data_IF_576304173995
#
_entry.id   IF_576304173995
#
_cell.length_a   1.000
_cell.length_b   1.000
_cell.length_c   1.000
_cell.angle_alpha   90.00
_cell.angle_beta   90.00
_cell.angle_gamma   90.00
#
_symmetry.space_group_name_H-M   'P 1'
#
loop_
_entity.id
_entity.type
_entity.pdbx_description
1 polymer ?
#
# COMPACT_ATOMS: atom_id res chain seq x y z
N UNK A 1 14.36 -4.69 -11.05
CA UNK A 1 15.51 -5.86 -10.18
C UNK A 1 16.73 -4.80 -9.59
N UNK A 2 17.07 -5.37 -8.50
CA UNK A 2 18.10 -4.74 -7.87
C UNK A 2 19.23 -5.91 -8.18
N UNK A 3 20.30 -4.47 -9.32
CA UNK A 3 21.13 -5.49 -10.09
C UNK A 3 22.18 -6.27 -8.99
N UNK A 4 22.10 -5.78 -7.74
CA UNK A 4 23.13 -6.41 -6.69
C UNK A 4 22.96 -8.04 -6.89
N UNK A 5 22.04 -8.61 -7.07
CA UNK A 5 21.52 -9.63 -6.39
C UNK A 5 22.17 -10.76 -7.48
N UNK A 6 21.96 -10.43 -8.62
CA UNK A 6 23.48 -10.90 -9.67
C UNK A 6 24.39 -10.51 -9.64
N UNK A 7 24.65 -9.23 -9.52
CA UNK A 7 26.44 -8.96 -8.99
C UNK A 7 26.76 -9.37 -8.28
N UNK A 8 26.61 -9.87 -7.46
CA UNK A 8 27.22 -10.55 -5.98
C UNK A 8 27.01 -12.19 -6.13
N UNK A 9 26.51 -12.62 -6.82
CA UNK A 9 25.27 -14.08 -6.70
C UNK A 9 26.93 -14.51 -6.22
N UNK A 10 28.12 -14.27 -6.93
CA UNK A 10 29.30 -15.63 -6.61
C UNK A 10 29.86 -15.45 -5.52
N UNK A 11 30.12 -13.88 -4.85
CA UNK A 11 30.77 -13.76 -3.83
C UNK A 11 30.07 -14.08 -2.63
N UNK A 12 28.47 -14.70 -2.27
CA UNK A 12 27.77 -14.69 -1.48
C UNK A 12 28.27 -16.47 -1.72
N UNK A 13 28.25 -16.86 -2.75
CA UNK A 13 28.09 -18.54 -2.86
C UNK A 13 29.42 -18.82 -2.05
N UNK A 14 30.35 -18.23 -2.38
CA UNK A 14 32.07 -18.41 -1.95
C UNK A 14 32.09 -18.01 -0.25
N UNK A 15 31.11 -17.56 -0.09
CA UNK A 15 30.91 -16.51 1.68
C UNK A 15 32.12 -15.32 1.85
N UNK A 16 32.54 -14.83 0.42
CA UNK A 16 32.97 -13.71 0.83
C UNK A 16 32.39 -12.65 1.55
N UNK A 17 31.08 -12.67 1.47
CA UNK A 17 30.19 -11.65 1.58
C UNK A 17 28.65 -12.23 1.93
N UNK A 18 28.34 -11.34 3.03
CA UNK A 18 26.47 -11.76 3.44
C UNK A 18 25.81 -10.76 2.67
N UNK A 19 25.21 -10.79 2.54
CA UNK A 19 23.83 -10.39 2.01
C UNK A 19 22.64 -10.16 3.21
N UNK A 20 22.48 -8.67 3.65
CA UNK A 20 20.93 -8.85 4.12
C UNK A 20 20.08 -7.38 3.09
N UNK A 21 19.26 -7.20 3.61
CA UNK A 21 18.10 -5.92 2.51
C UNK A 21 17.14 -5.82 4.05
N UNK A 22 16.74 -4.72 4.08
CA UNK A 22 15.49 -4.26 4.58
C UNK A 22 14.62 -3.52 3.73
N UNK A 23 13.54 -3.74 3.55
CA UNK A 23 12.00 -3.45 2.91
C UNK A 23 11.14 -2.18 2.97
N UNK A 24 10.81 -1.82 2.41
CA UNK A 24 9.97 -0.41 2.86
C UNK A 24 8.50 -0.88 2.50
N UNK A 25 8.16 -2.32 2.89
CA UNK A 25 7.03 -2.69 2.44
C UNK A 25 6.19 -2.98 3.29
N UNK A 26 4.85 -2.53 2.81
CA UNK A 26 3.65 -3.22 3.83
C UNK A 26 2.99 -4.58 4.28
N UNK A 27 3.53 -5.27 2.79
CA UNK A 27 3.11 -6.84 2.97
C UNK A 27 4.49 -7.74 2.99
N UNK A 28 4.44 -8.24 3.87
CA UNK A 28 5.93 -9.02 3.75
C UNK A 28 5.54 -9.94 2.47
N UNK A 29 4.62 -10.93 2.41
CA UNK A 29 4.43 -12.02 1.76
C UNK A 29 4.95 -11.27 0.15
N UNK A 30 4.52 -10.11 0.03
CA UNK A 30 4.66 -9.41 -1.55
C UNK A 30 6.82 -9.56 -1.70
N UNK A 31 7.41 -9.36 -0.71
CA UNK A 31 8.85 -9.34 -0.30
C UNK A 31 8.76 -10.76 -0.45
N UNK A 32 8.41 -11.80 -0.35
CA UNK A 32 8.73 -13.21 -0.06
C UNK A 32 8.20 -13.80 -1.48
N UNK A 33 7.62 -13.12 -1.87
CA UNK A 33 7.16 -13.79 -3.37
C UNK A 33 7.97 -13.68 -4.42
N UNK A 34 8.19 -12.00 -3.94
CA UNK A 34 9.73 -11.60 -4.97
C UNK A 34 11.06 -12.00 -4.52
N UNK A 35 11.43 -12.76 -3.25
CA UNK A 35 12.36 -13.18 -3.33
C UNK A 35 12.07 -14.78 -4.04
N UNK A 36 11.52 -15.49 -3.96
CA UNK A 36 10.85 -16.79 -4.08
C UNK A 36 11.24 -16.65 -5.58
N UNK A 37 10.58 -15.54 -6.51
CA UNK A 37 10.60 -15.53 -8.19
C UNK A 37 12.17 -15.10 -8.47
N UNK A 38 13.08 -14.48 -7.62
CA UNK A 38 14.53 -14.22 -7.89
C UNK A 38 15.18 -15.16 -7.53
N UNK A 39 14.64 -15.98 -6.97
CA UNK A 39 16.01 -17.18 -6.08
C UNK A 39 16.80 -16.39 -5.05
N UNK A 40 16.29 -15.77 -4.48
CA UNK A 40 16.86 -14.60 -3.19
C UNK A 40 17.23 -16.02 -2.27
N UNK A 41 18.58 -16.26 -1.81
CA UNK A 41 18.83 -17.25 -0.55
C UNK A 41 19.15 -16.17 0.67
N UNK A 42 18.95 -14.96 0.69
CA UNK A 42 19.39 -13.78 1.68
C UNK A 42 18.28 -13.49 2.94
N UNK A 43 18.40 -13.22 3.76
CA UNK A 43 17.47 -12.51 4.76
C UNK A 43 16.82 -11.12 4.47
N UNK A 44 15.70 -11.11 4.60
CA UNK A 44 14.85 -9.60 4.16
C UNK A 44 14.16 -9.10 5.34
N UNK A 45 14.36 -8.24 5.78
CA UNK A 45 13.80 -8.01 6.92
C UNK A 45 12.86 -6.87 6.42
N UNK A 46 11.40 -6.63 7.09
CA UNK A 46 10.43 -5.38 6.23
C UNK A 46 10.15 -4.53 7.49
N UNK A 47 10.51 -3.07 6.97
CA UNK A 47 10.57 -1.81 7.90
C UNK A 47 9.43 -1.21 7.16
N UNK A 48 7.56 -1.63 7.56
CA UNK A 48 6.69 -0.74 7.44
C UNK A 48 6.49 0.51 7.68
N UNK A 49 7.30 0.49 8.80
CA UNK A 49 6.80 1.71 9.98
C UNK A 49 7.57 2.52 9.55
N UNK A 50 8.80 2.67 8.69
CA UNK A 50 9.83 3.67 8.47
C UNK A 50 10.91 4.02 9.88
N UNK A 51 11.04 2.44 10.45
CA UNK A 51 11.82 2.83 11.71
C UNK A 51 13.30 2.93 11.60
N UNK A 52 13.77 2.87 10.36
CA UNK A 52 14.86 3.33 9.79
C UNK A 52 14.93 5.24 9.64
N UNK A 53 14.15 5.34 9.68
CA UNK A 53 13.90 6.45 9.36
C UNK A 53 14.46 7.04 8.19
N UNK A 54 14.41 6.43 7.02
CA UNK A 54 15.14 6.68 5.98
C UNK A 54 14.33 7.59 5.23
N UNK A 55 15.39 8.96 4.11
CA UNK A 55 14.18 9.72 3.73
C UNK A 55 14.18 9.11 2.01
N UNK A 56 15.27 8.12 1.74
CA UNK A 56 15.17 7.81 0.17
C UNK A 56 14.97 6.07 0.19
N UNK A 57 15.23 5.69 -0.71
CA UNK A 57 15.36 4.21 -1.11
C UNK A 57 15.83 4.46 -2.53
N UNK A 58 16.78 3.55 -2.87
CA UNK A 58 17.96 2.44 -2.49
C UNK A 58 18.90 2.57 -1.86
N UNK A 59 19.21 2.38 -0.59
CA UNK A 59 20.55 2.63 0.21
C UNK A 59 21.37 1.71 0.28
N UNK A 60 22.12 1.51 -0.12
CA UNK A 60 23.33 0.66 -0.65
C UNK A 60 24.60 0.79 0.29
N UNK A 61 24.70 -0.58 1.39
CA UNK A 61 26.20 -0.04 2.34
C UNK A 61 26.96 -1.47 2.55
N UNK A 62 28.53 -1.20 2.32
CA UNK A 62 28.84 -2.34 2.73
C UNK A 62 29.85 -2.15 4.00
N UNK A 63 29.28 -3.08 4.76
CA UNK A 63 29.73 -2.86 6.29
C UNK A 63 30.69 -3.92 6.37
N UNK A 64 31.83 -4.08 7.06
CA UNK A 64 32.91 -4.71 7.89
C UNK A 64 32.25 -5.41 8.70
N UNK A 65 33.42 -6.61 9.34
CA UNK A 65 32.94 -7.67 10.34
C UNK A 65 33.25 -6.36 12.15
N UNK A 66 33.86 -5.74 11.64
CA UNK A 66 33.53 -4.55 12.62
C UNK A 66 32.10 -3.78 12.66
N UNK A 67 31.43 -3.96 12.40
CA UNK A 67 30.61 -2.60 12.08
C UNK A 67 30.74 -1.83 11.23
N UNK A 68 31.99 -1.31 10.42
CA UNK A 68 32.61 0.00 10.36
C UNK A 68 31.75 -0.60 8.63
N UNK A 69 31.08 1.10 8.72
CA UNK A 69 30.40 1.13 7.20
C UNK A 69 31.39 2.13 5.91
N UNK A 70 32.03 1.10 5.43
CA UNK A 70 33.46 1.28 4.37
C UNK A 70 32.86 2.18 3.06
N UNK A 71 31.63 1.66 2.88
CA UNK A 71 31.20 2.34 1.37
C UNK A 71 29.52 2.51 1.77
N UNK A 72 29.03 3.67 1.13
CA UNK A 72 27.91 4.12 1.23
C UNK A 72 27.46 4.50 -0.19
N UNK A 73 26.27 3.66 -0.66
CA UNK A 73 25.74 3.92 -2.59
C UNK A 73 26.77 3.58 -3.34
N UNK A 74 27.69 2.37 -3.15
CA UNK A 74 28.69 2.19 -4.29
C UNK A 74 27.57 1.88 -5.59
N UNK A 75 29.14 2.42 -6.74
CA UNK A 75 28.14 2.52 -8.16
C UNK A 75 27.23 1.44 -8.46
N UNK A 76 26.37 1.84 -8.72
CA UNK A 76 25.68 0.61 -9.90
C UNK A 76 26.03 -0.38 -11.03
N UNK A 77 26.89 0.74 -11.99
CA UNK A 77 27.45 0.05 -12.77
C UNK A 77 28.79 -0.16 -11.74
N UNK A 78 29.76 -1.12 -12.00
CA UNK A 78 30.85 -1.82 -11.42
C UNK A 78 30.10 -1.98 -9.98
N UNK A 79 29.24 -2.94 -9.59
CA UNK A 79 28.87 -2.86 -8.21
C UNK A 79 29.43 -4.50 -8.29
N UNK A 80 29.82 -5.42 -9.12
CA UNK A 80 30.53 -6.62 -8.80
C UNK A 80 32.06 -6.28 -8.51
N UNK A 81 32.78 -5.06 -9.07
CA UNK A 81 34.33 -5.00 -8.80
C UNK A 81 34.48 -3.96 -7.65
N UNK A 82 33.51 -3.18 -7.03
CA UNK A 82 33.13 -2.69 -6.10
C UNK A 82 32.89 -3.70 -4.61
N UNK A 83 31.98 -4.76 -4.72
CA UNK A 83 31.66 -5.84 -3.74
C UNK A 83 33.13 -6.49 -3.67
N UNK A 84 34.06 -7.44 -4.94
CA UNK A 84 34.94 -7.69 -4.68
C UNK A 84 36.19 -6.85 -4.30
N UNK A 85 36.47 -5.73 -4.60
CA UNK A 85 37.15 -4.72 -3.99
C UNK A 85 37.18 -4.66 -2.46
N UNK A 86 35.83 -5.02 -1.75
CA UNK A 86 35.21 -4.66 -0.20
C UNK A 86 36.08 -5.71 0.14
N UNK A 87 35.58 -7.09 -0.23
CA UNK A 87 35.93 -8.47 0.22
C UNK A 87 37.41 -8.49 0.61
N UNK A 88 38.44 -8.02 -0.92
CA UNK A 88 39.47 -8.13 -0.75
C UNK A 88 40.26 -7.35 0.24
N UNK A 89 39.67 -6.43 0.60
CA UNK A 89 40.11 -5.39 1.40
C UNK A 89 39.66 -5.62 3.15
N UNK A 90 38.78 -5.81 3.26
CA UNK A 90 38.84 -6.98 4.46
C UNK A 90 39.40 -7.58 5.19
N UNK A 91 40.22 -7.55 5.82
CA UNK A 91 40.91 -8.70 6.52
C UNK A 91 40.25 -9.44 7.47
N UNK A 92 40.23 -10.48 7.19
CA UNK A 92 39.21 -11.37 8.21
C UNK A 92 39.37 -11.01 9.62
N UNK A 93 38.29 -10.10 10.27
CA UNK A 93 38.37 -10.03 11.77
C UNK A 93 39.11 -11.06 12.21
N UNK A 94 40.18 -11.15 13.67
CA UNK A 94 41.01 -12.15 14.07
C UNK A 94 39.22 -12.64 15.21
N UNK A 95 39.45 -13.99 15.12
CA UNK A 95 38.23 -14.96 15.79
C UNK A 95 37.76 -14.43 16.85
N UNK A 96 36.68 -13.76 17.04
CA UNK A 96 36.12 -12.50 18.21
C UNK A 96 36.18 -13.59 19.28
N UNK A 97 36.80 -13.32 20.27
CA UNK A 97 37.31 -14.73 21.48
C UNK A 97 36.51 -14.38 21.96
N UNK A 98 35.24 -13.79 22.32
CA UNK A 98 33.71 -14.04 22.71
C UNK A 98 32.49 -13.92 21.92
N UNK A 99 31.60 -14.40 22.34
CA UNK A 99 30.36 -14.40 21.60
C UNK A 99 30.06 -12.68 21.72
N UNK A 100 29.61 -11.79 21.10
CA UNK A 100 28.89 -10.67 21.17
C UNK A 100 28.12 -10.81 22.34
N UNK A 101 28.31 -10.15 23.19
CA UNK A 101 27.81 -10.02 24.68
C UNK A 101 25.95 -9.95 24.02
N UNK A 102 25.37 -10.99 23.85
CA UNK A 102 23.76 -11.35 23.66
C UNK A 102 23.11 -10.33 23.52
N UNK A 103 22.96 -9.37 22.65
CA UNK A 103 22.27 -8.39 23.09
C UNK A 103 20.97 -7.99 23.76
N UNK A 104 20.81 -7.75 24.82
CA UNK A 104 20.01 -8.22 25.94
C UNK A 104 18.44 -7.67 25.13
N UNK A 105 18.15 -8.66 24.12
CA UNK A 105 16.79 -8.54 23.30
C UNK A 105 15.74 -8.54 24.82
N UNK A 106 15.21 -7.31 24.90
CA UNK A 106 13.84 -7.26 25.65
C UNK A 106 12.86 -8.32 25.21
N UNK A 107 12.61 -9.03 26.00
CA UNK A 107 11.52 -9.77 25.62
C UNK A 107 10.13 -9.11 24.85
N UNK A 108 9.62 -9.73 23.89
CA UNK A 108 8.31 -9.09 23.15
C UNK A 108 7.18 -8.59 23.84
N UNK A 109 7.18 -9.60 25.17
CA UNK A 109 6.40 -9.33 26.26
C UNK A 109 6.50 -7.79 27.32
N UNK A 110 7.76 -7.45 27.08
CA UNK A 110 8.26 -6.21 27.73
C UNK A 110 7.72 -4.86 26.88
N UNK A 111 8.06 -5.56 25.54
CA UNK A 111 7.66 -3.87 24.44
C UNK A 111 6.63 -4.44 24.47
N UNK A 112 5.36 -5.39 24.51
CA UNK A 112 4.06 -5.44 24.52
C UNK A 112 3.01 -5.11 25.78
N UNK A 113 4.05 -4.41 26.82
CA UNK A 113 3.16 -4.14 28.33
C UNK A 113 3.15 -2.51 27.87
N UNK A 114 2.15 -1.53 28.01
CA UNK A 114 2.02 -0.46 28.25
C UNK A 114 2.43 0.45 28.95
N UNK A 115 3.23 1.68 28.76
CA UNK A 115 4.11 2.55 29.71
C UNK A 115 3.10 2.75 30.65
N UNK A 116 3.54 3.14 31.82
CA UNK A 116 3.04 4.18 32.82
C UNK A 116 2.09 5.41 32.32
N UNK A 117 1.27 5.88 32.95
CA UNK A 117 0.41 7.11 32.75
C UNK A 117 0.94 8.40 32.58
N UNK A 118 2.19 8.66 33.18
CA UNK A 118 3.09 9.76 33.22
C UNK A 118 4.13 9.34 32.40
N UNK A 119 4.08 8.34 31.37
CA UNK A 119 5.29 8.16 30.67
C UNK A 119 4.82 9.14 28.95
N UNK A 120 6.68 10.26 28.57
CA UNK A 120 6.35 10.45 27.70
C UNK A 120 5.84 10.22 26.47
N UNK A 121 5.20 11.35 25.25
CA UNK A 121 5.23 10.80 24.36
C UNK A 121 5.61 9.87 23.10
N UNK A 122 7.20 9.45 23.48
CA UNK A 122 8.01 8.32 22.80
C UNK A 122 7.83 7.13 23.25
N UNK A 123 7.72 7.29 24.54
CA UNK A 123 6.92 6.14 25.43
C UNK A 123 5.97 5.40 24.95
N UNK A 124 5.27 5.99 25.07
CA UNK A 124 4.03 6.22 24.04
C UNK A 124 3.58 5.04 22.45
N UNK A 125 4.92 5.98 21.71
CA UNK A 125 4.65 5.64 20.38
C UNK A 125 5.44 4.26 20.05
N UNK A 126 6.58 3.97 20.83
CA UNK A 126 7.52 2.81 20.58
C UNK A 126 6.58 1.55 21.00
N UNK A 127 5.79 2.02 22.37
CA UNK A 127 4.26 0.83 22.49
C UNK A 127 3.15 0.68 21.54
N UNK A 128 2.86 1.84 20.59
CA UNK A 128 2.32 1.60 19.43
C UNK A 128 2.98 0.90 18.80
N UNK A 129 4.22 1.06 17.98
CA UNK A 129 4.77 0.69 17.34
C UNK A 129 4.45 -1.09 17.21
N UNK A 130 5.18 -1.03 18.36
CA UNK A 130 5.53 -2.48 18.85
C UNK A 130 4.19 -3.50 19.16
N UNK A 131 3.07 -2.72 18.79
CA UNK A 131 1.70 -3.53 18.65
C UNK A 131 1.38 -3.83 17.84
N UNK A 132 2.01 -2.87 16.15
CA UNK A 132 1.65 -3.51 14.89
C UNK A 132 2.87 -4.21 14.90
N UNK A 133 3.87 -4.32 15.18
CA UNK A 133 5.12 -5.27 14.60
C UNK A 133 4.94 -6.94 15.33
N UNK A 134 4.58 -6.99 16.41
CA UNK A 134 5.03 -8.33 17.65
C UNK A 134 3.24 -8.27 17.90
N UNK A 135 2.30 -7.99 17.77
CA UNK A 135 1.31 -8.26 18.34
C UNK A 135 0.08 -8.79 17.82
N UNK A 136 -0.36 -10.01 18.07
CA UNK A 136 -1.69 -10.47 16.89
C UNK A 136 -2.16 -9.60 16.37
N UNK A 137 -2.54 -9.53 15.15
CA UNK A 137 -4.28 -8.76 14.83
C UNK A 137 -5.47 -8.14 15.53
N UNK A 138 -5.71 -9.09 16.14
CA UNK A 138 -6.58 -8.34 17.34
C UNK A 138 -6.61 -7.02 18.12
N UNK A 139 -5.36 -6.85 18.48
CA UNK A 139 -4.37 -6.06 18.87
C UNK A 139 -4.39 -4.09 18.42
N UNK A 140 -4.58 -4.43 16.88
CA UNK A 140 -4.04 -3.99 16.53
C UNK A 140 -5.14 -2.47 16.45
N UNK A 141 -6.47 -2.70 16.83
CA UNK A 141 -7.56 -1.41 17.35
C UNK A 141 -6.32 -0.60 18.58
N UNK A 142 -5.59 -1.65 19.33
CA UNK A 142 -5.09 -0.83 20.30
C UNK A 142 -3.97 -0.02 19.64
N UNK A 143 -3.31 -0.34 19.20
CA UNK A 143 -1.73 0.11 18.46
C UNK A 143 -2.80 1.78 17.41
N UNK A 144 -3.74 1.31 16.44
CA UNK A 144 -4.37 2.70 16.46
C UNK A 144 -4.86 3.38 17.09
N UNK A 145 -5.62 3.01 18.14
CA UNK A 145 -5.61 4.02 19.29
C UNK A 145 -4.88 4.83 19.82
N UNK A 146 -3.74 3.95 20.47
CA UNK A 146 -2.09 4.14 20.97
C UNK A 146 -1.53 5.36 19.99
N UNK A 147 -1.57 5.00 18.86
CA UNK A 147 -0.84 5.84 17.62
C UNK A 147 -1.60 7.47 17.45
N UNK A 148 -2.73 7.04 17.53
CA UNK A 148 -3.84 7.95 17.80
C UNK A 148 -3.60 8.88 18.53
N UNK A 149 -3.48 8.68 20.22
CA UNK A 149 -2.73 9.35 21.33
C UNK A 149 -2.10 10.35 21.03
N UNK A 150 -1.06 9.49 20.89
CA UNK A 150 0.33 10.51 20.41
C UNK A 150 0.04 11.46 19.83
N UNK A 151 -0.40 11.57 18.61
CA UNK A 151 -0.60 12.52 17.50
C UNK A 151 -1.89 13.55 18.54
N UNK A 152 -2.74 13.24 19.09
CA UNK A 152 -2.83 14.35 20.40
C UNK A 152 -2.00 14.91 21.13
N UNK A 153 -0.83 14.27 21.21
CA UNK A 153 -0.17 15.03 21.68
C UNK A 153 0.71 15.56 21.63
N UNK A 154 0.68 15.65 20.22
CA UNK A 154 1.98 16.08 19.05
C UNK A 154 1.71 15.80 17.92
N UNK A 155 0.57 16.92 17.17
CA UNK A 155 0.04 17.06 15.90
C UNK A 155 1.19 17.07 14.55
N UNK A 156 1.89 17.59 15.01
CA UNK A 156 2.77 18.16 13.58
C UNK A 156 3.76 16.85 13.23
N UNK A 157 3.66 15.58 14.17
CA UNK A 157 4.73 14.88 14.10
C UNK A 157 4.54 13.35 12.88
N UNK A 158 5.01 14.11 11.83
CA UNK A 158 5.12 13.23 10.15
C UNK A 158 5.13 11.88 10.55
N UNK A 159 6.37 11.56 11.30
CA UNK A 159 7.04 10.10 11.47
C UNK A 159 5.74 9.26 12.13
N UNK A 160 5.13 9.81 13.34
CA UNK A 160 4.11 9.49 13.81
C UNK A 160 2.63 9.16 12.86
N UNK A 161 2.18 10.48 12.35
CA UNK A 161 1.90 10.46 11.29
C UNK A 161 1.30 8.87 10.09
N UNK A 162 2.55 9.20 9.34
CA UNK A 162 3.09 7.90 8.70
C UNK A 162 2.35 6.28 9.39
N UNK A 163 3.25 6.24 10.27
CA UNK A 163 3.14 5.13 11.22
C UNK A 163 1.92 5.06 11.80
N UNK A 164 0.70 5.86 12.31
CA UNK A 164 -0.45 5.67 12.43
C UNK A 164 -1.16 5.01 10.89
N UNK A 165 -0.87 5.83 9.97
CA UNK A 165 -1.45 4.90 8.75
C UNK A 165 -1.30 3.97 8.29
N UNK A 166 0.02 3.36 8.72
CA UNK A 166 0.22 2.04 8.36
C UNK A 166 -0.32 0.73 9.44
N UNK A 167 -0.49 1.34 11.15
CA UNK A 167 -1.65 0.88 11.37
C UNK A 167 -2.87 0.76 11.21
N UNK A 168 -3.64 2.21 10.56
CA UNK A 168 -4.99 1.61 10.13
C UNK A 168 -4.93 0.58 8.95
N UNK A 169 -4.13 0.90 7.80
CA UNK A 169 -4.30 0.27 6.63
C UNK A 169 -3.88 -0.94 7.04
N UNK A 170 -3.05 -1.70 7.77
CA UNK A 170 -2.74 -3.10 8.23
C UNK A 170 -3.82 -3.26 8.74
N UNK A 171 -4.62 -2.93 9.86
CA UNK A 171 -6.01 -3.25 10.63
C UNK A 171 -7.24 -3.19 9.30
N UNK A 172 -7.22 -2.70 8.58
CA UNK A 172 -8.36 -2.92 7.36
C UNK A 172 -7.87 -3.98 6.76
N UNK A 173 -6.45 -4.43 5.98
CA UNK A 173 -6.24 -5.93 5.64
C UNK A 173 -6.58 -6.89 5.86
N UNK A 174 -6.96 -6.88 7.71
CA UNK A 174 -7.37 -7.70 8.68
C UNK A 174 -8.35 -8.31 8.75
N UNK A 175 -8.31 -9.58 9.47
CA UNK A 175 -9.60 -9.88 10.00
C UNK A 175 -10.44 -8.76 10.76
N UNK A 176 -9.39 -7.86 11.62
CA UNK A 176 -10.19 -6.83 12.26
C UNK A 176 -10.55 -5.41 11.98
N UNK A 177 -10.27 -5.55 10.88
CA UNK A 177 -10.58 -4.50 9.55
C UNK A 177 -11.94 -4.04 10.00
N UNK A 178 -11.92 -2.38 9.92
CA UNK A 178 -13.21 -1.28 10.16
C UNK A 178 -13.67 -0.91 9.12
N UNK A 179 -14.82 -0.36 8.80
CA UNK A 179 -14.94 0.66 7.62
C UNK A 179 -14.56 1.95 7.92
N UNK A 180 -14.13 2.51 6.66
CA UNK A 180 -13.20 3.64 6.67
C UNK A 180 -12.14 3.89 7.27
N UNK A 181 -11.25 2.41 7.51
CA UNK A 181 -9.87 2.50 7.66
C UNK A 181 -8.56 2.72 6.77
N UNK A 182 -9.32 2.26 5.49
CA UNK A 182 -8.48 3.00 4.09
C UNK A 182 -8.84 4.49 4.00
N UNK A 183 -9.50 4.82 4.36
CA UNK A 183 -9.82 6.05 4.28
C UNK A 183 -8.84 6.91 5.24
N UNK A 184 -9.06 7.03 6.77
CA UNK A 184 -8.02 7.21 7.45
C UNK A 184 -6.91 7.16 7.11
N UNK A 185 -6.05 5.65 6.55
CA UNK A 185 -4.90 6.13 6.25
C UNK A 185 -4.20 6.75 5.11
N UNK A 186 -5.45 7.22 4.37
CA UNK A 186 -4.91 7.64 3.48
C UNK A 186 -4.72 9.09 3.99
N UNK A 187 -5.55 9.79 4.92
CA UNK A 187 -5.71 11.19 5.73
C UNK A 187 -4.50 11.48 6.28
N UNK A 188 -4.08 10.12 7.00
CA UNK A 188 -2.82 10.10 7.83
C UNK A 188 -1.42 10.52 7.11
N UNK A 189 -1.71 9.14 5.85
CA UNK A 189 -0.20 9.60 5.25
C UNK A 189 -0.14 10.75 4.35
N UNK A 190 -1.26 11.38 3.85
CA UNK A 190 -1.14 13.04 3.48
C UNK A 190 -0.71 14.16 4.19
N UNK A 191 -1.55 13.62 5.31
CA UNK A 191 -1.09 14.56 6.56
C UNK A 191 0.42 14.59 6.90
N UNK A 192 1.39 13.28 6.70
CA UNK A 192 2.47 13.04 6.96
C UNK A 192 3.67 14.00 6.03
N UNK A 193 3.00 13.49 4.69
CA UNK A 193 4.06 13.99 3.46
C UNK A 193 3.84 15.78 3.23
N UNK A 194 2.40 16.26 3.88
CA UNK A 194 2.37 17.48 3.83
C UNK A 194 3.48 18.02 5.23
N UNK A 195 3.65 17.37 6.31
CA UNK A 195 4.35 17.68 7.56
C UNK A 195 5.94 17.69 7.21
N UNK A 196 6.10 17.02 6.22
CA UNK A 196 7.50 16.52 5.24
C UNK A 196 7.46 16.27 3.85
N UNK A 197 7.40 17.12 2.88
CA UNK A 197 7.11 16.64 1.86
C UNK A 197 8.57 16.06 1.11
N UNK A 198 9.73 16.51 1.11
CA UNK A 198 10.95 15.58 1.06
C UNK A 198 10.78 14.11 1.19
N UNK A 199 10.25 13.31 2.11
CA UNK A 199 9.91 11.64 2.37
C UNK A 199 9.37 11.09 1.03
N UNK A 200 10.35 10.51 0.63
CA UNK A 200 10.10 9.74 -0.86
C UNK A 200 9.32 8.87 -0.55
N UNK A 201 9.69 7.98 0.53
CA UNK A 201 9.30 7.10 1.29
C UNK A 201 7.89 6.53 1.10
N UNK A 202 6.73 8.28 2.09
CA UNK A 202 5.59 8.46 2.47
C UNK A 202 5.30 8.64 1.09
N UNK A 203 5.80 9.36 0.27
CA UNK A 203 4.95 9.87 -1.03
C UNK A 203 4.69 8.45 -1.82
N UNK A 204 5.84 7.64 -2.18
CA UNK A 204 5.59 6.28 -2.62
C UNK A 204 4.27 5.34 -2.21
N UNK A 205 4.35 6.03 -0.71
CA UNK A 205 3.10 4.72 -0.39
C UNK A 205 1.73 5.50 -0.87
N UNK A 206 1.52 6.75 -0.51
CA UNK A 206 0.75 7.06 -1.10
C UNK A 206 -0.07 7.17 -2.68
N UNK A 207 1.00 7.45 -3.43
CA UNK A 207 1.28 6.78 -5.13
C UNK A 207 0.94 5.75 -5.65
N UNK A 208 0.83 4.74 -4.71
CA UNK A 208 0.74 3.07 -4.92
C UNK A 208 -0.98 3.27 -4.79
N UNK A 209 -1.74 4.00 -4.20
CA UNK A 209 -3.33 3.99 -4.37
C UNK A 209 -3.59 4.80 -5.43
N UNK A 210 -2.77 6.29 -5.41
CA UNK A 210 -3.14 7.59 -5.89
C UNK A 210 -3.64 7.28 -7.79
N UNK A 211 -4.02 8.76 -8.41
CA UNK A 211 -4.11 8.70 -10.00
C UNK A 211 -3.00 7.89 -10.92
N UNK A 212 -3.14 7.66 -11.99
CA UNK A 212 -2.11 7.28 -12.89
C UNK A 212 -0.82 8.19 -13.49
N UNK A 213 -2.13 9.78 -13.92
CA UNK A 213 -1.43 10.86 -13.64
C UNK A 213 0.01 11.24 -12.46
N UNK A 214 -0.24 10.95 -11.43
CA UNK A 214 0.76 10.97 -10.47
C UNK A 214 2.44 9.84 -10.16
N UNK A 215 1.70 8.83 -11.03
CA UNK A 215 2.43 7.10 -10.78
C UNK A 215 3.71 7.87 -11.27
N UNK A 216 4.55 6.91 -10.41
CA UNK A 216 6.26 6.83 -11.08
C UNK A 216 6.55 5.95 -12.15
N UNK A 217 6.09 4.50 -11.94
CA UNK A 217 5.80 3.55 -12.11
C UNK A 217 4.92 2.48 -11.70
N UNK A 218 4.61 1.39 -12.31
CA UNK A 218 3.87 0.39 -11.48
C UNK A 218 4.27 0.08 -11.00
N UNK A 219 3.64 -0.17 -9.40
CA UNK A 219 4.14 -0.71 -8.43
C UNK A 219 4.84 -1.98 -8.55
N UNK A 220 3.34 -3.54 -8.83
CA UNK A 220 3.12 -4.72 -8.34
C UNK A 220 2.83 -5.02 -9.69
N UNK A 221 2.70 -4.70 -11.04
CA UNK A 221 2.61 -5.18 -11.99
C UNK A 221 3.47 -6.74 -12.41
N UNK A 222 4.23 -6.87 -11.79
CA UNK A 222 5.36 -8.13 -11.85
C UNK A 222 4.96 -8.93 -10.93
N UNK A 223 3.49 -8.99 -10.26
CA UNK A 223 2.90 -10.29 -9.05
C UNK A 223 2.90 -11.46 -10.05
N UNK A 224 1.58 -10.63 -11.27
CA UNK A 224 1.15 -12.10 -12.10
C UNK A 224 2.70 -12.74 -13.04
N UNK A 225 3.55 -11.88 -13.41
CA UNK A 225 4.75 -12.38 -14.09
C UNK A 225 5.70 -13.49 -13.35
N UNK A 226 5.34 -12.88 -12.00
CA UNK A 226 6.83 -13.77 -10.72
C UNK A 226 5.85 -15.01 -10.70
N UNK A 227 4.50 -15.43 -10.50
CA UNK A 227 3.07 -16.04 -10.03
C UNK A 227 3.75 -17.20 -11.15
N UNK A 228 3.35 -16.53 -12.67
CA UNK A 228 2.97 -17.68 -13.79
C UNK A 228 4.84 -18.38 -13.62
N UNK A 229 5.81 -17.89 -13.69
CA UNK A 229 7.62 -17.80 -13.23
C UNK A 229 7.75 -18.86 -13.00
N UNK A 230 7.37 -18.89 -11.20
CA UNK A 230 7.41 -20.25 -10.23
C UNK A 230 6.40 -21.29 -10.59
N UNK A 231 5.61 -21.00 -11.01
CA UNK A 231 4.71 -22.43 -11.49
C UNK A 231 5.10 -22.94 -12.74
N UNK A 232 5.97 -22.14 -13.65
CA UNK A 232 6.68 -23.06 -14.50
C UNK A 232 7.64 -23.42 -14.14
N UNK A 233 8.47 -23.49 -13.18
CA UNK A 233 9.38 -24.56 -12.45
C UNK A 233 8.64 -25.50 -11.77
N UNK A 234 7.55 -25.56 -11.42
CA UNK A 234 7.16 -26.42 -10.38
C UNK A 234 6.72 -26.51 -9.28
N UNK A 235 7.06 -24.80 -8.75
CA UNK A 235 7.03 -24.54 -7.56
C UNK A 235 5.70 -23.93 -7.06
N UNK A 236 5.06 -23.90 -5.61
CA UNK A 236 3.88 -23.17 -5.65
C UNK A 236 4.10 -21.37 -5.31
N UNK A 237 3.71 -20.80 -5.57
CA UNK A 237 4.07 -19.57 -5.38
C UNK A 237 3.61 -19.35 -4.21
N UNK A 238 4.62 -17.88 -3.50
CA UNK A 238 4.01 -17.70 -1.99
C UNK A 238 2.33 -16.95 -1.92
N UNK A 239 1.66 -17.19 -1.13
CA UNK A 239 0.29 -16.82 -1.20
C UNK A 239 0.40 -15.68 -0.93
N UNK A 240 -0.27 -14.71 -1.11
CA UNK A 240 -0.35 -12.97 -0.89
C UNK A 240 -1.86 -13.18 -0.13
N UNK A 241 -1.46 -12.26 1.51
CA UNK A 241 -2.93 -12.25 2.12
C UNK A 241 -3.72 -11.32 1.08
N UNK A 242 -3.04 -9.77 0.80
CA UNK A 242 -3.23 -8.96 0.25
C UNK A 242 -2.91 -9.12 -1.22
N UNK A 243 -3.71 -9.21 -2.23
CA UNK A 243 -3.30 -8.99 -3.41
C UNK A 243 -3.09 -7.51 -4.26
N UNK A 244 -2.28 -7.02 -4.83
CA UNK A 244 -2.66 -5.40 -5.11
C UNK A 244 -3.88 -5.38 -6.02
N UNK A 245 -4.44 -4.53 -5.87
CA UNK A 245 -5.45 -3.38 -6.71
C UNK A 245 -4.52 -2.82 -7.94
N UNK A 246 -6.09 -2.80 -8.60
CA UNK A 246 -5.78 -2.00 -9.73
C UNK A 246 -4.57 -0.68 -9.58
N UNK A 247 -5.09 0.35 -9.13
CA UNK A 247 -4.12 0.94 -8.85
C UNK A 247 -2.76 0.54 -8.45
N UNK A 248 -2.79 -0.34 -7.60
CA UNK A 248 -1.12 -0.66 -7.14
C UNK A 248 -0.31 -1.48 -8.81
N UNK A 249 -0.91 -1.90 -9.65
CA UNK A 249 -0.54 -2.46 -10.67
C UNK A 249 -0.31 -1.12 -11.93
N UNK A 250 -1.17 -0.51 -11.75
CA UNK A 250 -1.53 0.63 -13.06
C UNK A 250 -0.55 1.50 -13.26
N UNK A 251 -0.12 1.33 -14.84
CA UNK A 251 1.04 2.36 -15.55
C UNK A 251 0.78 3.46 -15.51
N UNK A 252 1.59 4.67 -15.29
CA UNK A 252 1.85 6.03 -15.41
C UNK A 252 1.28 6.19 -16.96
N UNK A 253 0.02 7.27 -16.38
CA UNK A 253 -0.24 8.10 -17.31
C UNK A 253 0.51 9.30 -18.29
N UNK A 254 0.09 9.92 -19.04
CA UNK A 254 1.02 10.99 -19.46
C UNK A 254 -0.65 12.06 -19.56
N UNK A 255 -1.92 11.71 -19.84
CA UNK A 255 -3.29 12.58 -19.83
C UNK A 255 -3.95 11.78 -19.74
N UNK A 256 -5.07 12.36 -19.03
CA UNK A 256 -6.33 11.39 -18.80
C UNK A 256 -7.52 11.36 -19.64
N UNK A 257 -7.54 10.17 -20.08
CA UNK A 257 -8.52 9.72 -21.31
C UNK A 257 -9.67 9.45 -20.52
N UNK A 258 -10.68 10.63 -21.22
CA UNK A 258 -11.93 10.44 -20.34
C UNK A 258 -12.66 9.84 -21.53
N UNK A 259 -13.46 9.04 -20.72
CA UNK A 259 -14.65 7.78 -21.51
C UNK A 259 -15.60 8.73 -21.77
N UNK A 260 -16.31 8.28 -22.98
CA UNK A 260 -18.05 8.16 -23.08
C UNK A 260 -18.67 8.34 -21.95
N UNK A 261 -19.71 8.79 -22.15
CA UNK A 261 -21.10 8.79 -21.06
C UNK A 261 -21.43 7.48 -21.46
N UNK A 262 -21.94 6.04 -20.77
CA UNK A 262 -22.18 5.21 -20.86
C UNK A 262 -23.61 5.32 -19.82
N UNK A 263 -24.62 4.53 -20.44
CA UNK A 263 -25.67 4.68 -20.05
C UNK A 263 -26.18 3.21 -19.10
N UNK A 264 -26.04 3.01 -17.96
CA UNK A 264 -26.11 1.35 -17.07
C UNK A 264 -27.38 0.94 -17.28
N UNK A 265 -26.93 -0.26 -17.05
CA UNK A 265 -27.94 -1.55 -17.43
C UNK A 265 -29.05 -1.40 -16.62
N UNK A 266 -29.19 -0.51 -15.76
CA UNK A 266 -30.56 -0.36 -14.42
C UNK A 266 -30.70 1.09 -13.86
N UNK A 267 -30.80 2.46 -15.38
CA UNK A 267 -30.37 3.66 -14.90
C UNK A 267 -31.79 4.39 -14.17
N UNK A 268 -32.93 3.40 -14.48
CA UNK A 268 -34.43 3.73 -13.42
C UNK A 268 -34.38 2.73 -12.06
N UNK A 269 -33.77 2.16 -11.96
CA UNK A 269 -33.40 1.39 -10.05
C UNK A 269 -34.39 0.33 -9.99
N UNK A 270 -34.95 -0.26 -11.46
CA UNK A 270 -36.09 -1.15 -11.31
C UNK A 270 -35.09 -2.31 -10.59
N UNK A 271 -34.06 -2.96 -10.46
CA UNK A 271 -33.42 -3.80 -9.73
C UNK A 271 -33.93 -3.60 -8.32
N UNK A 272 -33.99 -4.66 -7.18
CA UNK A 272 -34.52 -4.38 -5.77
C UNK A 272 -32.66 -3.79 -5.24
N UNK A 273 -33.02 -2.81 -4.25
CA UNK A 273 -32.22 -2.73 -3.44
C UNK A 273 -31.60 -3.22 -2.42
N UNK A 274 -30.02 -2.80 -2.24
CA UNK A 274 -29.41 -4.12 -1.07
C UNK A 274 -29.38 -3.35 0.06
N UNK A 275 -29.84 -3.43 1.16
CA UNK A 275 -30.02 -3.04 2.51
C UNK A 275 -29.05 -4.17 3.11
N UNK A 276 -29.12 -5.14 3.02
CA UNK A 276 -28.09 -6.29 3.95
C UNK A 276 -27.20 -6.87 3.49
N UNK A 277 -27.06 -7.25 2.81
CA UNK A 277 -25.92 -8.51 1.63
C UNK A 277 -24.59 -7.78 1.99
N UNK A 278 -24.53 -6.75 1.14
CA UNK A 278 -23.27 -6.32 0.96
C UNK A 278 -22.97 -4.79 1.33
N UNK A 279 -22.41 -4.20 2.21
CA UNK A 279 -21.64 -2.99 1.91
C UNK A 279 -20.45 -2.62 1.57
N UNK A 280 -21.06 -1.45 0.73
CA UNK A 280 -19.78 -0.32 0.06
C UNK A 280 -19.21 0.38 1.28
N UNK A 281 -17.95 0.41 0.53
CA UNK A 281 -17.10 1.52 1.52
C UNK A 281 -16.47 1.93 0.07
N UNK A 282 -15.81 3.46 0.50
CA UNK A 282 -15.49 4.59 -0.64
C UNK A 282 -14.39 5.13 -0.27
N UNK A 283 -13.16 4.48 -1.09
CA UNK A 283 -11.32 5.59 -0.36
C UNK A 283 -11.73 6.78 -1.70
N UNK A 284 -11.13 7.65 -1.35
CA UNK A 284 -10.49 8.84 -2.74
C UNK A 284 -9.23 9.09 -2.20
N UNK A 285 -8.30 8.85 -3.33
CA UNK A 285 -7.03 9.50 -3.08
C UNK A 285 -6.41 10.38 -4.40
N UNK A 286 -6.10 11.76 -3.88
CA UNK A 286 -5.70 12.14 -2.60
C UNK A 286 -7.20 12.37 -1.82
N UNK A 287 -7.23 12.45 -0.60
CA UNK A 287 -8.28 12.67 -0.01
C UNK A 287 -9.29 14.35 -0.19
N UNK A 288 -8.49 15.29 -0.66
CA UNK A 288 -9.11 16.46 -1.60
C UNK A 288 -7.47 16.96 -2.68
N UNK A 289 -8.52 17.35 -3.23
CA UNK A 289 -7.64 17.73 -5.32
C UNK A 289 -8.34 18.86 -5.49
N UNK A 290 -7.10 19.41 -5.83
CA UNK A 290 -7.34 20.89 -6.45
C UNK A 290 -7.96 21.05 -7.59
N UNK A 291 -8.67 21.83 -8.21
CA UNK A 291 -9.52 22.43 -9.65
C UNK A 291 -8.35 21.52 -10.83
N UNK A 292 -9.06 20.92 -11.35
CA UNK A 292 -8.27 20.35 -12.51
C UNK A 292 -7.56 19.25 -12.32
N UNK A 293 -7.06 18.72 -11.10
CA UNK A 293 -6.40 17.83 -11.12
C UNK A 293 -7.40 16.30 -10.96
N UNK A 294 -6.87 15.17 -10.59
CA UNK A 294 -7.01 13.80 -10.61
C UNK A 294 -7.17 13.04 -9.35
N UNK A 295 -8.19 12.46 -9.04
CA UNK A 295 -8.40 11.60 -8.09
C UNK A 295 -8.70 10.01 -8.26
N UNK A 296 -8.15 9.10 -7.32
CA UNK A 296 -8.67 7.75 -7.89
C UNK A 296 -9.49 7.46 -6.56
N UNK A 297 -10.56 6.85 -6.84
CA UNK A 297 -11.67 6.08 -6.31
C UNK A 297 -11.30 4.82 -6.14
N UNK A 298 -11.99 4.09 -4.93
CA UNK A 298 -11.43 3.10 -4.76
C UNK A 298 -13.00 2.56 -3.52
N UNK A 299 -13.33 1.36 -4.27
CA UNK A 299 -15.18 1.15 -3.95
C UNK A 299 -14.91 -0.43 -3.39
N UNK A 300 -14.72 -0.04 -2.20
CA UNK A 300 -14.89 -1.94 -1.94
C UNK A 300 -16.03 -2.34 -1.48
N UNK A 301 -16.38 -3.64 -1.75
CA UNK A 301 -17.69 -4.35 -1.86
C UNK A 301 -17.22 -5.58 -0.75
N UNK A 302 -18.52 -5.24 0.21
CA UNK A 302 -18.14 -6.31 1.40
C UNK A 302 -19.09 -7.38 1.71
N UNK A 303 -19.47 -8.38 1.43
CA UNK A 303 -20.51 -9.19 2.04
C UNK A 303 -20.66 -9.51 3.36
N UNK A 304 -21.73 -8.86 3.98
CA UNK A 304 -22.03 -9.32 5.19
C UNK A 304 -22.17 -10.79 6.36
N UNK A 305 -21.16 -11.27 6.56
CA UNK A 305 -20.56 -12.17 7.14
C UNK A 305 -21.63 -12.42 8.79
N UNK A 306 -22.33 -11.23 9.03
CA UNK A 306 -23.64 -11.90 9.69
C UNK A 306 -24.43 -12.96 9.92
N UNK A 307 -24.95 -12.37 8.46
CA UNK A 307 -26.02 -13.29 7.76
C UNK A 307 -25.10 -14.64 6.61
N UNK A 308 -23.75 -14.39 7.13
CA UNK A 308 -23.22 -15.97 5.94
C UNK A 308 -23.66 -15.28 4.64
N UNK A 309 -23.31 -13.77 4.13
CA UNK A 309 -23.57 -13.80 2.51
C UNK A 309 -22.53 -13.54 1.85
N UNK A 310 -22.49 -14.21 0.37
CA UNK A 310 -21.40 -14.61 -0.33
C UNK A 310 -21.75 -14.41 -1.40
N UNK A 311 -20.70 -14.15 -2.60
CA UNK A 311 -21.07 -14.07 -3.90
C UNK A 311 -21.36 -15.22 -4.81
N UNK A 312 -22.26 -14.73 -5.66
CA UNK A 312 -22.16 -16.23 -6.66
C UNK A 312 -21.01 -15.77 -8.12
N UNK A 313 -20.25 -16.54 -8.23
CA UNK A 313 -19.26 -16.32 -9.09
C UNK A 313 -19.68 -17.28 -10.79
N UNK A 314 -20.93 -17.67 -10.81
CA UNK A 314 -21.50 -18.52 -11.69
C UNK A 314 -22.86 -17.60 -12.87
N UNK A 315 -22.72 -16.70 -12.26
CA UNK A 315 -23.51 -15.82 -12.52
C UNK A 315 -23.03 -14.48 -13.09
N UNK A 316 -23.53 -13.20 -13.64
CA UNK A 316 -22.55 -11.97 -14.19
C UNK A 316 -21.33 -11.30 -12.75
N UNK A 317 -20.48 -11.15 -12.92
CA UNK A 317 -19.87 -9.97 -12.28
C UNK A 317 -20.21 -9.31 -11.47
N UNK A 318 -19.77 -8.51 -10.66
CA UNK A 318 -20.12 -7.41 -9.80
C UNK A 318 -19.51 -6.29 -10.95
N UNK A 319 -20.88 -5.62 -11.29
CA UNK A 319 -20.35 -4.46 -11.86
C UNK A 319 -20.88 -2.77 -11.44
N UNK A 320 -20.06 -2.21 -11.40
CA UNK A 320 -19.77 -0.50 -10.42
C UNK A 320 -20.17 0.61 -12.01
N UNK A 321 -21.42 1.37 -11.90
CA UNK A 321 -21.41 2.08 -12.80
C UNK A 321 -21.47 3.33 -11.95
N UNK A 322 -20.96 4.45 -12.61
CA UNK A 322 -20.63 5.69 -11.95
C UNK A 322 -21.13 6.81 -12.99
N UNK A 323 -22.14 7.77 -12.47
CA UNK A 323 -22.46 9.24 -13.33
C UNK A 323 -21.68 10.18 -12.79
N UNK A 324 -20.74 10.97 -13.35
CA UNK A 324 -19.70 12.17 -12.81
C UNK A 324 -20.76 13.04 -12.92
N UNK A 325 -21.03 13.94 -12.24
CA UNK A 325 -21.79 15.50 -12.36
C UNK A 325 -21.28 16.24 -13.59
N UNK A 326 -21.91 16.98 -13.79
CA UNK A 326 -22.13 17.93 -15.16
C UNK A 326 -20.33 18.29 -15.40
N UNK A 327 -19.51 18.36 -16.52
CA UNK A 327 -18.24 18.88 -16.53
C UNK A 327 -17.34 17.73 -15.67
N UNK A 328 -17.51 17.00 -15.32
CA UNK A 328 -16.28 16.03 -14.45
C UNK A 328 -15.80 14.95 -15.68
N UNK A 329 -15.32 14.86 -15.67
CA UNK A 329 -14.89 13.26 -16.69
C UNK A 329 -14.18 11.95 -15.61
N UNK A 330 -14.56 11.01 -16.28
CA UNK A 330 -14.45 9.95 -15.58
C UNK A 330 -13.68 8.86 -16.79
N UNK A 331 -13.06 8.27 -16.22
CA UNK A 331 -11.64 7.32 -17.09
C UNK A 331 -12.90 5.95 -17.61
N UNK A 332 -13.30 5.48 -16.51
CA UNK A 332 -14.09 3.94 -16.63
C UNK A 332 -15.49 4.66 -16.03
N UNK A 333 -16.30 4.89 -16.72
CA UNK A 333 -17.77 5.22 -16.03
C UNK A 333 -18.77 3.57 -15.77
N UNK A 334 -18.02 2.74 -16.11
CA UNK A 334 -18.35 0.87 -15.73
C UNK A 334 -17.02 0.41 -15.66
N UNK A 335 -17.13 -0.37 -14.40
CA UNK A 335 -16.24 -1.10 -13.82
C UNK A 335 -16.30 -2.05 -13.59
N UNK A 336 -15.95 -3.58 -13.96
CA UNK A 336 -16.09 -5.08 -13.61
C UNK A 336 -15.18 -5.59 -12.19
N UNK A 337 -15.77 -6.33 -11.73
CA UNK A 337 -14.70 -6.97 -10.74
C UNK A 337 -15.18 -8.67 -11.36
N UNK A 338 -13.64 -9.18 -11.87
CA UNK A 338 -14.30 -10.72 -12.91
C UNK A 338 -14.35 -11.82 -11.84
N UNK A 339 -14.69 -12.34 -11.51
CA UNK A 339 -15.48 -13.50 -10.82
C UNK A 339 -14.18 -14.75 -11.11
N UNK A 340 -14.24 -15.20 -9.56
CA UNK A 340 -13.27 -16.25 -9.20
C UNK A 340 -13.51 -17.25 -9.80
N UNK A 341 -13.10 -18.35 -10.16
CA UNK A 341 -12.81 -20.04 -10.46
C UNK A 341 -13.92 -20.66 -10.01
N UNK A 342 -14.31 -20.34 -8.53
CA UNK A 342 -14.61 -21.34 -7.36
C UNK A 342 -16.00 -20.72 -7.50
N UNK A 343 -17.16 -21.78 -7.25
CA UNK A 343 -19.15 -21.08 -7.85
C UNK A 343 -19.27 -20.21 -6.58
N UNK A 344 -18.60 -19.97 -5.38
CA UNK A 344 -18.80 -19.14 -4.33
C UNK A 344 -17.86 -18.80 -3.68
N UNK A 345 -18.11 -17.42 -3.39
CA UNK A 345 -16.92 -16.92 -2.43
C UNK A 345 -17.07 -15.61 -1.17
N UNK A 346 -16.70 -15.30 -0.29
CA UNK A 346 -16.55 -14.16 0.81
C UNK A 346 -15.78 -13.47 0.55
N UNK A 347 -14.66 -13.28 -0.40
CA UNK A 347 -13.88 -12.06 -0.32
C UNK A 347 -14.29 -11.12 -0.47
N UNK A 348 -13.67 -9.70 -0.07
CA UNK A 348 -14.37 -8.35 -0.26
C UNK A 348 -13.65 -7.91 -2.07
N UNK A 349 -14.67 -7.48 -2.50
CA UNK A 349 -14.48 -6.80 -3.96
C UNK A 349 -14.03 -5.36 -3.76
N UNK A 350 -12.96 -5.16 -4.48
CA UNK A 350 -12.46 -3.45 -4.88
C UNK A 350 -12.93 -3.00 -6.69
N UNK A 351 -12.99 -1.81 -6.67
CA UNK A 351 -13.34 -1.44 -8.31
C UNK A 351 -12.90 -0.04 -8.06
N UNK A 352 -12.28 -0.01 -8.92
CA UNK A 352 -11.41 1.49 -9.04
C UNK A 352 -11.54 2.46 -10.18
N UNK A 353 -11.47 3.47 -10.68
CA UNK A 353 -11.65 4.55 -11.09
C UNK A 353 -11.08 5.62 -11.24
N UNK A 354 -11.14 6.96 -11.76
CA UNK A 354 -10.25 8.05 -11.93
C UNK A 354 -11.11 9.17 -12.23
N UNK A 355 -11.21 9.81 -11.09
CA UNK A 355 -12.08 10.89 -11.90
C UNK A 355 -11.32 12.20 -11.83
N UNK A 356 -11.56 12.99 -13.07
CA UNK A 356 -10.90 14.65 -13.04
C UNK A 356 -11.74 15.55 -12.99
N UNK A 357 -11.15 16.58 -11.74
CA UNK A 357 -12.28 17.63 -11.57
C UNK A 357 -12.01 18.44 -12.63
N UNK A 358 -13.33 19.19 -12.57
CA UNK A 358 -13.19 20.74 -13.90
C UNK A 358 -12.14 21.65 -13.05
N UNK A 359 -11.66 22.25 -14.23
CA UNK A 359 -10.89 23.40 -13.19
C UNK A 359 -11.42 24.57 -12.92
N UNK A 360 -12.18 24.50 -12.85
CA UNK A 360 -13.26 25.91 -12.42
C UNK A 360 -14.27 25.41 -11.36
N UNK A 361 -13.86 24.13 -11.08
CA UNK A 361 -14.78 23.81 -9.85
C UNK A 361 -14.87 24.39 -8.78
N UNK A 362 -15.24 24.85 -8.01
CA UNK A 362 -15.17 25.82 -6.64
C UNK A 362 -14.59 24.78 -5.51
N UNK A 363 -14.32 25.17 -4.49
CA UNK A 363 -13.80 24.16 -3.36
C UNK A 363 -15.18 23.54 -2.47
N UNK A 364 -15.08 22.79 -1.89
CA UNK A 364 -16.08 22.36 -1.21
C UNK A 364 -16.35 20.67 -1.44
N UNK A 365 -17.25 19.75 -1.43
CA UNK A 365 -17.42 18.46 -1.28
C UNK A 365 -18.73 18.08 -2.50
N UNK A 366 -18.46 17.70 -3.46
CA UNK A 366 -18.99 17.46 -4.73
C UNK A 366 -19.67 15.36 -4.65
N UNK A 367 -20.95 15.45 -4.54
CA UNK A 367 -21.22 14.03 -4.46
C UNK A 367 -21.16 13.27 -5.88
N UNK A 368 -20.56 12.34 -6.26
CA UNK A 368 -20.52 11.39 -7.48
C UNK A 368 -21.23 10.25 -7.13
N UNK A 369 -22.70 10.06 -8.25
CA UNK A 369 -23.33 9.23 -7.90
C UNK A 369 -22.83 8.04 -8.25
N UNK A 370 -23.36 6.86 -7.90
CA UNK A 370 -23.19 5.48 -8.58
C UNK A 370 -24.15 4.45 -8.63
N UNK A 371 -24.29 3.15 -8.51
CA UNK A 371 -24.64 2.05 -8.94
C UNK A 371 -23.67 1.13 -8.55
N UNK A 372 -23.70 -0.22 -7.94
CA UNK A 372 -23.76 -1.61 -8.10
C UNK A 372 -24.47 -2.76 -8.80
N UNK A 373 -24.34 -3.21 -9.14
CA UNK A 373 -25.19 -4.47 -9.78
C UNK A 373 -24.46 -5.61 -9.40
N UNK A 374 -25.12 -6.89 -9.23
CA UNK A 374 -24.16 -8.05 -8.90
C UNK A 374 -25.19 -9.46 -7.82
N UNK A 375 -24.41 -9.88 -8.38
CA UNK A 375 -25.70 -12.13 -7.73
C UNK A 375 -24.79 -11.83 -6.22
N UNK A 376 -25.93 -11.96 -5.35
CA UNK A 376 -25.22 -12.45 -4.26
C UNK A 376 -26.41 -13.91 -3.48
N UNK A 377 -25.98 -14.37 -2.43
CA UNK A 377 -26.53 -15.51 -2.12
C UNK A 377 -26.39 -15.59 -0.47
N UNK A 378 -27.19 -15.76 0.85
CA UNK A 378 -27.14 -16.19 1.47
C UNK A 378 -27.26 -17.82 2.63
N UNK A 379 -26.05 -18.19 3.38
CA UNK A 379 -26.21 -19.37 3.34
C UNK A 379 -26.01 -20.11 2.65
N UNK A 380 -25.08 -21.53 2.69
CA UNK A 380 -24.73 -22.64 1.67
C UNK A 380 -25.67 -23.18 1.01
N UNK A 381 -26.79 -23.38 1.38
CA UNK A 381 -27.99 -23.46 0.28
C UNK A 381 -29.11 -22.73 -0.28
N UNK A 382 -28.56 -21.64 -0.39
CA UNK A 382 -30.03 -20.08 -0.21
C UNK A 382 -29.99 -20.16 -1.68
N UNK A 383 -31.03 -19.49 -2.00
CA UNK A 383 -31.53 -18.57 -2.93
C UNK A 383 -30.41 -17.39 -3.34
N UNK A 384 -29.61 -17.72 -4.61
CA UNK A 384 -29.16 -16.32 -5.17
C UNK A 384 -29.59 -15.18 -5.72
N UNK A 385 -29.91 -13.89 -5.12
CA UNK A 385 -30.82 -12.63 -5.43
C UNK A 385 -30.03 -12.17 -6.46
N UNK A 386 -30.00 -11.36 -7.28
CA UNK A 386 -30.06 -9.93 -8.38
C UNK A 386 -30.00 -8.72 -7.01
N UNK A 387 -29.13 -8.14 -7.36
CA UNK A 387 -29.25 -6.88 -6.49
C UNK A 387 -28.70 -5.37 -6.96
N UNK A 388 -28.96 -4.09 -6.31
CA UNK A 388 -28.34 -3.25 -6.64
C UNK A 388 -27.79 -2.85 -5.42
N UNK A 389 -26.82 -1.71 -4.95
CA UNK A 389 -26.39 -1.21 -4.46
C UNK A 389 -25.94 0.37 -4.58
N UNK A 390 -26.63 1.07 -3.93
CA UNK A 390 -26.23 3.07 -4.31
C UNK A 390 -24.81 2.78 -3.62
N UNK A 391 -23.98 3.62 -4.95
CA UNK A 391 -22.60 4.56 -4.14
C UNK A 391 -22.34 5.51 -4.28
N UNK A 392 -21.99 6.60 -2.85
CA UNK A 392 -21.93 7.73 -2.93
C UNK A 392 -20.38 8.26 -2.92
N UNK A 393 -19.82 8.55 -4.08
CA UNK A 393 -18.17 9.18 -3.81
C UNK A 393 -18.28 10.30 -3.43
N UNK A 394 -18.56 11.35 -1.90
CA UNK A 394 -17.47 12.01 -1.88
C UNK A 394 -16.23 12.78 -2.39
N UNK A 395 -15.91 13.62 -3.39
CA UNK A 395 -14.73 14.07 -3.76
C UNK A 395 -14.84 15.75 -3.14
N UNK A 396 -13.73 15.78 -1.96
CA UNK A 396 -13.26 17.35 -1.42
C UNK A 396 -12.38 17.92 -2.62
N UNK A 397 -12.91 18.75 -3.19
CA UNK A 397 -12.11 19.86 -3.68
C UNK A 397 -11.58 21.14 -3.24
N UNK A 398 -10.30 21.57 -3.06
CA UNK A 398 -9.90 22.50 -2.68
C UNK A 398 -10.15 24.09 -2.72
N UNK A 399 -10.69 25.36 -2.23
CA UNK A 399 -10.76 26.38 -2.63
C UNK A 399 -9.87 26.83 -3.21
N UNK A 400 -9.94 28.08 -4.61
CA UNK A 400 -8.90 28.62 -5.20
C UNK A 400 -8.05 28.51 -4.32
N UNK A 401 -6.94 28.65 -5.12
CA UNK A 401 -5.39 28.17 -5.14
C UNK A 401 -5.10 29.39 -4.02
N UNK A 402 -4.38 29.06 -2.58
CA UNK A 402 -3.51 29.54 -2.00
C UNK A 402 -1.97 29.66 -2.89
N UNK A 403 -1.60 29.65 -3.35
CA UNK A 403 -0.57 29.36 -4.55
C UNK A 403 0.26 28.31 -3.49
N UNK A 404 0.12 27.28 -3.61
CA UNK A 404 1.12 26.17 -3.53
C UNK A 404 2.02 25.99 -4.07
N UNK A 405 3.42 25.65 -3.47
CA UNK A 405 4.49 25.69 -4.47
C UNK A 405 4.29 23.95 -5.50
N UNK A 406 3.99 24.46 -7.16
CA UNK A 406 3.72 23.07 -7.48
C UNK A 406 4.51 21.94 -7.48
N UNK A 407 4.04 20.86 -8.57
CA UNK A 407 4.93 19.43 -7.77
C UNK A 407 6.50 19.93 -8.62
N UNK A 408 7.12 19.87 -7.72
CA UNK A 408 8.70 19.44 -8.18
C UNK A 408 8.94 18.91 -9.38
N UNK A 409 9.11 19.58 -10.33
CA UNK A 409 10.15 19.03 -12.10
C UNK A 409 10.93 18.96 -11.33
N UNK A 410 11.50 17.48 -11.77
CA UNK A 410 13.26 17.09 -11.31
C UNK A 410 14.19 17.53 -12.42
N UNK A 411 14.77 18.89 -11.79
CA UNK A 411 15.58 19.45 -12.95
C UNK A 411 16.56 18.20 -13.90
N UNK A 412 16.07 18.43 -15.12
CA UNK A 412 16.67 17.39 -15.94
C UNK A 412 18.13 17.24 -15.19
N UNK A 413 18.88 16.09 -15.74
CA UNK A 413 20.33 15.47 -15.72
C UNK A 413 21.05 16.85 -16.68
N UNK A 414 22.02 17.28 -16.37
CA UNK A 414 22.75 18.13 -17.34
C UNK A 414 23.20 16.64 -18.25
N UNK A 415 23.11 16.67 -19.39
CA UNK A 415 23.58 16.00 -20.38
C UNK A 415 24.61 16.29 -21.21
N UNK A 416 26.13 16.42 -21.46
CA UNK A 416 26.69 16.30 -22.33
C UNK A 416 27.78 17.55 -22.06
N UNK A 417 29.16 16.90 -21.87
CA UNK A 417 30.19 17.40 -22.06
C UNK A 417 31.12 16.51 -21.37
#
# INVERSE_FOLDING_TARGET
MPGWHEATKTLQADGAIQMIGIVQEQHPDRARLFMQWKEMGWPVLVDALNQLEVEVVPITMFIDEEGIIRSMRPPRRGMAEAAAAFAAETEPAAPVASDPPAATSRPVSELLSPPGRDADTEAWRRYGLALVDFAPPERLDEAVRVLGRVLQMNQDDGLTRFQHGVALRRRYDSPAGRPGDFQAAIISWTAALDANPNQYIWRRRIQQYGPRLEKPYPFYDWVESATAAIRARGEEPVRLSVRPGDAEIARPARDFDASKPATGSDPEGRVTHDELFVAAEVTVVPPEVDPGQTVRVHVTMHPNRVIDAHWNNEAEPVMLWMTPPEGWAIDEPQVTFANASTAVSNESRTLEFELKVPADSPGGVTLVRGYALYNVCEGADATCLYRRKEVVVPVRVSGAPVNKPGPFTPRGTPGGG
#
